data_IF_043089370347
#
_entry.id   IF_043089370347
#
_cell.length_a   1.000
_cell.length_b   1.000
_cell.length_c   1.000
_cell.angle_alpha   90.00
_cell.angle_beta   90.00
_cell.angle_gamma   90.00
#
_symmetry.space_group_name_H-M   'P 1'
#
loop_
_entity.id
_entity.type
_entity.pdbx_description
1 polymer ?
#
# COMPACT_ATOMS: atom_id res chain seq x y z
N UNK A 1 18.17 11.95 3.80
CA UNK A 1 17.19 11.19 3.96
C UNK A 1 16.46 11.38 4.99
N UNK A 2 14.78 11.90 5.23
CA UNK A 2 13.30 11.77 5.97
C UNK A 2 13.84 10.77 7.32
N UNK A 3 14.19 11.31 8.38
CA UNK A 3 13.64 10.42 9.57
C UNK A 3 12.73 10.35 10.22
N UNK A 4 11.97 9.53 10.25
CA UNK A 4 11.15 8.98 10.80
C UNK A 4 11.25 8.85 12.01
N UNK A 5 10.13 9.86 12.78
CA UNK A 5 10.05 9.97 14.50
C UNK A 5 8.82 9.32 15.16
N UNK A 6 8.63 9.35 16.61
CA UNK A 6 7.55 8.27 17.32
C UNK A 6 6.24 8.92 16.69
N UNK A 7 5.99 9.87 16.01
CA UNK A 7 4.86 10.38 15.90
C UNK A 7 4.62 10.04 14.57
N UNK A 8 5.61 10.66 13.75
CA UNK A 8 5.11 9.58 11.99
C UNK A 8 4.65 8.05 12.37
N UNK A 9 5.91 7.39 13.16
CA UNK A 9 5.16 5.84 13.42
C UNK A 9 3.85 5.67 13.79
N UNK A 10 3.60 6.21 15.17
CA UNK A 10 2.24 6.12 15.81
C UNK A 10 1.16 6.33 14.68
N UNK A 11 1.21 7.42 13.64
CA UNK A 11 0.71 8.10 12.75
C UNK A 11 0.16 6.67 11.82
N UNK A 12 1.26 6.37 11.35
CA UNK A 12 1.32 5.44 10.08
C UNK A 12 0.68 4.08 10.39
N UNK A 13 1.15 3.31 12.17
CA UNK A 13 0.40 2.58 12.63
C UNK A 13 -1.35 2.61 12.55
N UNK A 14 -2.07 3.96 13.64
CA UNK A 14 -3.19 4.54 13.45
C UNK A 14 -3.84 4.02 12.03
N UNK A 15 -2.98 4.22 10.93
CA UNK A 15 -3.58 4.43 9.78
C UNK A 15 -3.65 2.89 8.69
N UNK A 16 -2.88 1.89 9.56
CA UNK A 16 -2.54 0.54 8.87
C UNK A 16 -4.01 0.11 10.06
N UNK A 17 -4.29 0.46 11.02
CA UNK A 17 -5.38 -0.51 11.99
C UNK A 17 -6.83 -0.13 11.23
N UNK A 18 -6.85 1.26 11.31
CA UNK A 18 -7.86 1.89 10.20
C UNK A 18 -8.18 1.39 8.89
N UNK A 19 -7.21 1.42 8.20
CA UNK A 19 -7.24 0.86 6.95
C UNK A 19 -7.84 -0.74 6.89
N UNK A 20 -7.25 -1.72 7.45
CA UNK A 20 -7.72 -2.98 8.27
C UNK A 20 -8.67 -3.16 8.11
N UNK A 21 -9.44 -2.40 9.31
CA UNK A 21 -10.88 -2.52 9.54
C UNK A 21 -11.82 -2.14 7.82
N UNK A 22 -11.77 -1.62 7.90
CA UNK A 22 -12.64 -0.94 5.98
C UNK A 22 -12.25 -2.07 5.09
N UNK A 23 -10.96 -2.44 5.14
CA UNK A 23 -10.95 -4.13 3.90
C UNK A 23 -11.51 -4.94 5.09
N UNK A 24 -11.46 -5.21 5.95
CA UNK A 24 -12.58 -6.79 6.83
C UNK A 24 -13.73 -6.18 6.55
N UNK A 25 -14.48 -5.04 6.69
CA UNK A 25 -16.01 -4.68 6.56
C UNK A 25 -15.90 -4.82 4.84
N UNK A 26 -15.36 -4.29 3.82
CA UNK A 26 -15.77 -4.46 2.85
C UNK A 26 -15.63 -6.09 2.09
N UNK A 27 -14.57 -6.72 2.85
CA UNK A 27 -14.67 -8.62 2.67
C UNK A 27 -16.05 -8.95 3.41
N UNK A 28 -16.29 -8.69 4.24
CA UNK A 28 -17.65 -9.38 5.19
C UNK A 28 -18.91 -8.76 4.20
N UNK A 29 -19.06 -7.77 3.54
CA UNK A 29 -19.87 -7.05 2.42
C UNK A 29 -20.75 -6.30 3.31
N UNK A 30 -19.81 -5.79 4.18
CA UNK A 30 -20.81 -4.52 5.08
C UNK A 30 -20.08 -2.95 4.94
N UNK A 31 -19.66 -2.76 4.09
CA UNK A 31 -19.20 -1.97 3.15
C UNK A 31 -19.22 -2.26 1.46
N UNK A 32 -19.87 -1.38 0.54
CA UNK A 32 -19.81 -1.31 -0.74
C UNK A 32 -18.69 -0.73 -1.17
N UNK A 33 -18.61 -0.95 -2.62
CA UNK A 33 -17.19 -0.60 -3.15
C UNK A 33 -17.79 0.84 -3.19
N UNK A 34 -18.41 1.26 -3.49
CA UNK A 34 -18.75 2.79 -3.48
C UNK A 34 -18.28 3.56 -2.61
N UNK A 35 -18.54 2.90 -1.19
CA UNK A 35 -18.07 3.74 -0.01
C UNK A 35 -16.41 2.99 0.33
N UNK A 36 -16.35 1.98 -0.04
CA UNK A 36 -14.68 1.63 -0.18
C UNK A 36 -13.78 2.81 -1.09
N UNK A 37 -14.47 3.13 -2.35
CA UNK A 37 -13.32 3.25 -3.16
C UNK A 37 -12.55 4.50 -3.00
N UNK A 38 -13.55 5.67 -2.47
CA UNK A 38 -12.35 6.68 -1.63
C UNK A 38 -11.41 6.33 -0.24
N UNK A 39 -11.85 5.11 0.38
CA UNK A 39 -10.83 4.69 1.04
C UNK A 39 -9.90 4.26 0.98
N UNK A 40 -9.88 3.35 -0.10
CA UNK A 40 -8.82 2.65 -0.60
C UNK A 40 -7.96 3.30 -1.56
N UNK A 41 -8.59 4.17 -2.26
CA UNK A 41 -7.56 5.35 -3.11
C UNK A 41 -6.72 6.56 -2.42
N UNK A 42 -7.13 6.37 -1.11
CA UNK A 42 -6.12 7.64 -0.43
C UNK A 42 -5.47 6.80 0.40
N UNK A 43 -5.29 5.66 0.45
CA UNK A 43 -4.48 4.54 0.86
C UNK A 43 -3.68 3.94 -0.13
N UNK A 44 -3.50 4.00 -1.86
CA UNK A 44 -3.08 4.56 -2.80
C UNK A 44 -3.42 2.68 -3.22
N UNK A 45 -4.58 2.20 -2.99
CA UNK A 45 -4.88 0.87 -3.41
C UNK A 45 -5.97 1.40 -4.23
N UNK A 46 -5.23 0.48 -5.38
CA UNK A 46 -6.10 1.32 -6.77
C UNK A 46 -7.17 -0.32 -7.65
N UNK A 47 -8.67 -0.48 -7.74
CA UNK A 47 -8.43 -1.64 -8.55
C UNK A 47 -8.45 -1.70 -10.00
N UNK A 48 -7.49 -2.55 -11.04
CA UNK A 48 -7.43 -2.58 -11.69
C UNK A 48 -8.47 -4.17 -12.10
N UNK A 49 -8.46 -4.04 -13.89
CA UNK A 49 -9.16 -5.13 -13.75
C UNK A 49 -9.54 -6.57 -13.52
N UNK A 50 -8.16 -6.56 -13.19
CA UNK A 50 -7.78 -8.13 -12.84
C UNK A 50 -7.18 -8.45 -11.37
N UNK A 51 -6.92 -7.34 -10.77
CA UNK A 51 -6.31 -7.15 -9.21
C UNK A 51 -6.24 -5.92 -8.77
N UNK A 52 -5.82 -5.72 -7.63
CA UNK A 52 -5.41 -4.53 -6.99
C UNK A 52 -4.28 -4.09 -7.04
N UNK A 53 -3.82 -2.85 -7.65
CA UNK A 53 -2.80 -2.08 -7.80
C UNK A 53 -1.97 -1.36 -6.33
N UNK A 54 -1.36 -1.87 -5.81
CA UNK A 54 -0.84 -1.00 -4.39
C UNK A 54 0.00 0.01 -4.57
N UNK A 55 -0.15 1.32 -4.77
CA UNK A 55 0.79 2.22 -4.95
C UNK A 55 1.83 2.97 -3.03
N UNK A 56 2.86 2.69 -3.21
CA UNK A 56 3.70 3.08 -2.18
C UNK A 56 4.32 3.99 -2.71
N UNK A 57 4.13 4.80 -1.23
CA UNK A 57 4.47 6.38 -1.42
C UNK A 57 6.23 6.41 -1.21
N UNK A 58 7.37 7.13 -1.64
CA UNK A 58 8.98 7.00 -1.23
C UNK A 58 9.27 8.64 -1.07
N UNK A 59 9.37 8.80 0.13
CA UNK A 59 9.58 10.76 0.38
C UNK A 59 11.02 11.04 -0.39
N UNK A 60 10.57 11.65 -0.94
CA UNK A 60 11.91 12.65 -2.32
C UNK A 60 12.63 11.67 -2.91
N UNK A 61 11.87 10.75 -3.67
CA UNK A 61 12.46 9.59 -3.62
C UNK A 61 13.66 8.49 -3.81
N UNK A 62 13.89 8.93 -2.44
CA UNK A 62 15.10 8.40 -1.46
C UNK A 62 15.11 7.59 -0.57
N UNK A 63 16.00 6.35 -1.01
CA UNK A 63 15.51 5.12 -0.02
C UNK A 63 17.19 4.79 0.59
N UNK A 64 17.09 4.08 1.98
CA UNK A 64 18.26 3.41 1.98
C UNK A 64 18.18 1.78 1.55
N UNK A 65 19.76 0.98 1.67
CA UNK A 65 19.62 -0.29 0.47
C UNK A 65 18.76 -1.46 1.63
N UNK A 66 18.57 -0.93 3.09
CA UNK A 66 17.65 -1.93 3.85
C UNK A 66 16.11 -1.35 3.41
N UNK A 67 15.90 -0.30 3.05
CA UNK A 67 14.15 0.03 2.71
C UNK A 67 14.44 -0.59 1.23
N UNK A 68 15.10 -0.83 0.13
CA UNK A 68 15.48 -1.76 -1.21
C UNK A 68 14.96 -2.93 -0.77
N UNK A 69 15.20 -3.56 0.46
CA UNK A 69 14.97 -5.22 0.44
C UNK A 69 13.75 -5.32 0.94
N UNK A 70 13.50 -4.25 1.77
CA UNK A 70 12.25 -4.72 2.32
C UNK A 70 11.18 -4.21 1.35
N UNK A 71 11.23 -3.07 0.12
CA UNK A 71 10.81 -3.37 -1.06
C UNK A 71 10.45 -4.53 -2.05
N UNK A 72 11.92 -5.37 -1.89
CA UNK A 72 12.00 -6.78 -2.77
C UNK A 72 11.13 -7.89 -2.06
N UNK A 73 10.89 -8.21 -0.51
CA UNK A 73 10.46 -8.78 0.02
C UNK A 73 8.63 -8.67 -0.24
N UNK A 74 8.01 -7.37 -0.25
CA UNK A 74 6.86 -6.86 -0.51
C UNK A 74 6.98 -7.35 -2.14
N UNK A 75 7.67 -7.15 -3.23
CA UNK A 75 7.15 -7.66 -4.04
C UNK A 75 7.48 -9.32 -4.62
N UNK A 76 8.08 -10.15 -3.39
CA UNK A 76 8.39 -11.68 -3.72
C UNK A 76 7.20 -12.22 -3.03
N UNK A 77 6.78 -11.79 -2.01
CA UNK A 77 5.36 -12.00 -0.88
C UNK A 77 4.25 -11.89 -1.77
N UNK A 78 4.24 -10.44 -2.09
CA UNK A 78 2.26 -10.21 -2.63
C UNK A 78 2.33 -9.60 -3.85
N UNK A 79 3.53 -9.73 -4.73
CA UNK A 79 3.39 -9.46 -6.37
C UNK A 79 3.69 -10.32 -6.93
N UNK A 80 4.41 -10.86 -8.06
CA UNK A 80 5.27 -11.78 -8.75
C UNK A 80 6.44 -11.45 -8.79
N UNK A 81 7.06 -11.16 -7.71
CA UNK A 81 8.72 -10.82 -7.66
C UNK A 81 9.44 -9.48 -8.23
N UNK A 82 8.20 -8.66 -8.86
CA UNK A 82 8.79 -7.07 -9.38
C UNK A 82 8.14 -6.45 -9.02
N UNK A 83 8.80 -4.79 -9.28
CA UNK A 83 7.66 -3.82 -8.51
C UNK A 83 8.05 -2.50 -9.41
N UNK A 84 7.46 -1.64 -10.22
CA UNK A 84 7.70 -0.70 -11.38
C UNK A 84 7.26 0.36 -10.78
N UNK A 85 9.10 1.10 -10.66
CA UNK A 85 8.49 2.58 -9.99
C UNK A 85 8.02 3.45 -11.61
N UNK A 86 7.41 4.63 -10.70
CA UNK A 86 6.81 5.39 -11.51
C UNK A 86 7.69 6.89 -11.49
N UNK A 87 7.22 7.94 -12.56
CA UNK A 87 7.75 9.04 -13.19
C UNK A 87 7.37 10.17 -12.20
N UNK A 88 7.24 9.60 -10.88
CA UNK A 88 6.95 10.39 -9.21
C UNK A 88 7.63 9.87 -8.12
N UNK A 89 8.54 9.08 -9.05
CA UNK A 89 9.20 8.06 -7.97
C UNK A 89 8.59 7.11 -6.82
N UNK A 90 7.55 7.28 -7.07
CA UNK A 90 7.38 6.00 -6.16
C UNK A 90 7.31 4.08 -6.85
N UNK A 91 6.89 3.62 -5.95
CA UNK A 91 7.33 2.02 -6.22
C UNK A 91 5.80 1.52 -6.38
N UNK A 92 5.21 0.69 -7.70
CA UNK A 92 3.66 -0.23 -7.91
C UNK A 92 4.13 -1.48 -7.27
N UNK A 93 3.16 -2.11 -7.07
CA UNK A 93 2.71 -3.57 -6.97
C UNK A 93 1.37 -3.96 -7.20
N UNK A 94 0.83 -4.88 -8.99
CA UNK A 94 -0.20 -5.03 -9.52
C UNK A 94 -1.14 -5.71 -9.51
N UNK A 95 -0.46 -7.01 -8.09
CA UNK A 95 -1.02 -8.52 -8.02
C UNK A 95 -1.58 -8.26 -6.73
N UNK A 96 -1.73 -7.06 -6.09
CA UNK A 96 -2.55 -7.43 -4.95
C UNK A 96 -3.81 -7.48 -4.43
N UNK A 97 -4.02 -9.35 -3.44
CA UNK A 97 -4.97 -9.42 -3.44
C UNK A 97 -5.65 -8.26 -2.41
N UNK A 98 -6.74 -8.34 -1.84
CA UNK A 98 -7.52 -7.60 -1.21
C UNK A 98 -7.31 -8.55 -0.07
N UNK A 99 -7.64 -9.20 0.45
CA UNK A 99 -7.61 -10.18 2.11
C UNK A 99 -5.99 -10.05 2.45
N UNK A 100 -4.97 -9.71 1.59
CA UNK A 100 -3.57 -9.21 2.09
C UNK A 100 -3.31 -8.16 1.95
N UNK A 101 -3.87 -7.07 2.11
CA UNK A 101 -3.86 -5.79 1.48
C UNK A 101 -4.00 -5.08 3.09
#
# INVERSE_FOLDING_TARGET
>A
MYRYDHYDQAMVDSRVEEFRDQTRRRLEGKLSEDQFKPLRLQNGLYLQLHAYMLRVAIPYGTLSGAQMHALADIAGKYDRGYGHFTTRQNIQYNWIKLEEA
#
